data_IF_671953886535
#
_entry.id   IF_671953886535
#
_cell.length_a   1.000
_cell.length_b   1.000
_cell.length_c   1.000
_cell.angle_alpha   90.00
_cell.angle_beta   90.00
_cell.angle_gamma   90.00
#
_symmetry.space_group_name_H-M   'P 1'
#
loop_
_entity.id
_entity.type
_entity.pdbx_description
1 polymer ?
#
# COMPACT_ATOMS: atom_id res chain seq x y z
N UNK A 1 2.91 -6.81 -35.16
CA UNK A 1 3.59 -5.76 -33.97
C UNK A 1 2.45 -5.43 -33.54
N UNK A 2 1.32 -5.80 -32.19
CA UNK A 2 0.51 -4.87 -31.99
C UNK A 2 1.37 -3.89 -30.60
N UNK A 3 0.81 -2.70 -30.90
CA UNK A 3 0.89 -1.72 -30.06
C UNK A 3 0.65 -2.12 -28.47
N UNK A 4 1.45 -2.62 -27.71
CA UNK A 4 1.24 -2.35 -26.29
C UNK A 4 1.71 -1.29 -25.53
N UNK A 5 0.75 -0.69 -25.45
CA UNK A 5 0.55 0.95 -24.72
C UNK A 5 0.24 -0.04 -23.35
N UNK A 6 1.34 0.30 -22.71
CA UNK A 6 2.20 0.98 -21.20
C UNK A 6 0.92 1.49 -20.24
N UNK A 7 0.18 0.72 -19.97
CA UNK A 7 -1.08 0.87 -19.30
C UNK A 7 -1.04 1.18 -17.82
N UNK A 8 -0.16 2.39 -17.07
CA UNK A 8 -0.24 2.58 -15.77
C UNK A 8 -1.67 2.49 -15.32
N UNK A 9 -1.45 1.61 -14.28
CA UNK A 9 -2.43 1.93 -13.40
C UNK A 9 -2.21 2.43 -11.82
N UNK A 10 -3.13 3.06 -11.43
CA UNK A 10 -3.14 4.35 -10.26
C UNK A 10 -4.02 3.18 -8.94
N UNK A 11 -3.59 3.45 -8.07
CA UNK A 11 -4.21 2.86 -6.64
C UNK A 11 -4.08 4.33 -5.78
N UNK A 12 -5.64 4.87 -5.91
CA UNK A 12 -5.21 6.03 -4.85
C UNK A 12 -5.68 6.44 -3.65
N UNK A 13 -5.49 7.39 -2.47
CA UNK A 13 -5.64 7.21 -1.33
C UNK A 13 -6.92 6.69 -1.11
N UNK A 14 -8.14 7.66 -1.90
CA UNK A 14 -9.27 7.46 -1.49
C UNK A 14 -9.97 5.98 -2.16
N UNK A 15 -9.27 5.15 -2.10
CA UNK A 15 -9.89 4.11 -2.54
C UNK A 15 -10.57 3.07 -1.27
N UNK A 16 -10.85 3.65 -0.04
CA UNK A 16 -11.53 3.07 1.04
C UNK A 16 -13.42 3.79 0.56
N UNK A 17 -13.38 5.06 -0.72
CA UNK A 17 -15.10 5.24 -0.62
C UNK A 17 -15.89 4.46 -1.75
N UNK A 18 -15.05 3.08 -2.20
CA UNK A 18 -15.13 2.40 -2.97
C UNK A 18 -16.17 1.43 -2.61
N UNK A 19 -15.94 0.77 -1.21
CA UNK A 19 -16.62 0.72 -0.42
C UNK A 19 -18.26 0.89 -0.69
N UNK A 20 -18.48 2.28 -0.97
CA UNK A 20 -20.20 2.83 -0.31
C UNK A 20 -20.38 2.69 -1.94
N UNK A 21 -19.77 2.50 -2.59
CA UNK A 21 -19.81 2.11 -4.38
C UNK A 21 -21.10 1.22 -4.40
N UNK A 22 -20.66 -0.03 -3.79
CA UNK A 22 -21.37 -1.29 -4.27
C UNK A 22 -23.10 -1.71 -3.75
N UNK A 23 -23.41 -0.92 -2.85
CA UNK A 23 -24.78 -0.44 -3.33
C UNK A 23 -25.51 0.69 -3.48
N UNK A 24 -24.52 2.04 -3.28
CA UNK A 24 -25.18 3.21 -3.67
C UNK A 24 -24.91 3.99 -4.86
N UNK A 25 -24.00 3.09 -6.05
CA UNK A 25 -23.46 4.17 -7.18
C UNK A 25 -24.55 4.39 -7.89
N UNK A 26 -25.74 3.39 -7.92
CA UNK A 26 -26.76 3.92 -9.14
C UNK A 26 -27.62 5.32 -8.31
N UNK A 27 -27.91 5.13 -7.21
CA UNK A 27 -28.41 6.45 -6.60
C UNK A 27 -27.40 7.45 -6.81
N UNK A 28 -26.27 7.36 -6.49
CA UNK A 28 -24.84 8.74 -6.64
C UNK A 28 -25.51 9.12 -8.09
N UNK A 29 -25.19 8.45 -9.29
CA UNK A 29 -25.42 8.36 -10.68
C UNK A 29 -26.99 9.04 -10.90
N UNK A 30 -27.70 8.68 -10.34
CA UNK A 30 -29.27 9.32 -10.37
C UNK A 30 -29.18 10.38 -9.96
N UNK A 31 -28.69 10.58 -8.49
CA UNK A 31 -28.24 12.28 -7.86
C UNK A 31 -28.00 12.69 -8.47
N UNK A 32 -27.47 12.79 -9.83
CA UNK A 32 -26.02 13.31 -10.48
C UNK A 32 -24.94 14.13 -9.62
N UNK A 33 -24.58 13.43 -8.81
CA UNK A 33 -23.63 13.65 -7.53
C UNK A 33 -22.00 13.45 -8.95
N UNK A 34 -21.35 14.37 -8.42
CA UNK A 34 -20.05 14.54 -9.19
C UNK A 34 -18.91 13.36 -9.02
N UNK A 35 -18.81 12.33 -9.36
CA UNK A 35 -17.86 11.72 -8.94
C UNK A 35 -16.53 11.63 -9.92
N UNK A 36 -15.14 11.62 -8.85
CA UNK A 36 -14.21 11.74 -9.78
C UNK A 36 -13.73 10.89 -10.89
N UNK A 37 -13.67 11.03 -12.09
CA UNK A 37 -12.99 10.39 -12.99
C UNK A 37 -12.37 8.98 -12.45
N UNK A 38 -11.86 9.18 -11.86
CA UNK A 38 -10.14 8.39 -11.48
C UNK A 38 -10.67 7.08 -10.69
N UNK A 39 -11.61 7.75 -9.62
CA UNK A 39 -12.22 6.54 -8.57
C UNK A 39 -13.02 5.62 -9.17
N UNK A 40 -14.03 6.19 -10.02
CA UNK A 40 -14.74 5.05 -11.21
C UNK A 40 -13.88 4.13 -11.63
N UNK A 41 -13.00 4.89 -12.41
CA UNK A 41 -12.09 3.87 -13.06
C UNK A 41 -11.05 3.02 -12.18
N UNK A 42 -10.68 3.26 -11.35
CA UNK A 42 -10.54 2.17 -10.19
C UNK A 42 -11.40 1.56 -9.50
N UNK A 43 -12.48 1.71 -8.96
CA UNK A 43 -13.55 1.40 -8.81
C UNK A 43 -14.04 -0.22 -10.17
N UNK A 44 -14.11 0.07 -11.50
CA UNK A 44 -13.84 -0.59 -12.18
C UNK A 44 -12.80 -1.66 -12.20
N UNK A 45 -11.63 -1.20 -11.91
CA UNK A 45 -10.58 -2.25 -12.02
C UNK A 45 -10.29 -3.16 -10.54
N UNK A 46 -11.41 -2.75 -9.65
CA UNK A 46 -11.45 -3.42 -8.30
C UNK A 46 -12.43 -4.40 -8.35
N UNK A 47 -13.83 -4.07 -9.23
CA UNK A 47 -14.71 -5.24 -9.70
C UNK A 47 -14.66 -6.18 -10.52
N UNK A 48 -13.16 -5.97 -11.15
CA UNK A 48 -12.59 -6.83 -12.36
C UNK A 48 -11.63 -7.92 -11.74
N UNK A 49 -10.91 -7.30 -10.38
CA UNK A 49 -10.18 -8.02 -9.59
C UNK A 49 -10.69 -9.00 -8.87
N UNK A 50 -11.97 -8.28 -8.60
CA UNK A 50 -12.51 -9.24 -7.01
C UNK A 50 -13.38 -10.44 -7.85
N UNK A 51 -13.50 -10.14 -9.38
CA UNK A 51 -14.63 -11.17 -10.16
C UNK A 51 -13.36 -12.47 -10.88
N UNK A 52 -11.95 -11.96 -11.27
CA UNK A 52 -11.15 -12.70 -11.55
C UNK A 52 -10.48 -13.41 -9.86
N UNK A 53 -10.02 -12.98 -9.19
CA UNK A 53 -8.93 -13.66 -7.64
C UNK A 53 -10.42 -13.95 -7.33
N UNK A 54 -11.49 -14.31 -6.88
CA UNK A 54 -12.44 -14.65 -5.81
C UNK A 54 -12.59 -14.59 -4.39
N UNK A 55 -11.23 -15.24 -4.44
CA UNK A 55 -10.87 -15.42 -2.40
C UNK A 55 -9.36 -14.17 -2.59
N UNK A 56 -9.33 -13.73 -1.45
CA UNK A 56 -8.13 -13.58 -0.63
C UNK A 56 -7.89 -13.38 0.92
N UNK A 57 -6.51 -14.40 1.26
CA UNK A 57 -5.95 -13.70 2.26
C UNK A 57 -5.07 -12.71 2.87
N UNK A 58 -5.66 -11.65 3.66
CA UNK A 58 -4.89 -10.35 3.77
C UNK A 58 -4.93 -10.09 5.48
N UNK A 59 -4.27 -9.72 6.16
CA UNK A 59 -3.99 -8.45 7.23
C UNK A 59 -5.36 -9.77 8.53
N UNK A 60 -4.96 -10.96 8.36
CA UNK A 60 -5.79 -11.92 9.13
C UNK A 60 -7.24 -12.09 9.18
N UNK A 61 -7.59 -11.73 7.65
CA UNK A 61 -9.03 -11.67 7.34
C UNK A 61 -8.57 -12.76 5.88
N UNK A 62 -10.01 -13.20 5.59
CA UNK A 62 -10.28 -13.76 4.55
C UNK A 62 -11.46 -12.94 3.61
N UNK A 63 -11.28 -12.28 2.51
CA UNK A 63 -12.30 -11.96 1.72
C UNK A 63 -12.72 -13.35 0.51
N UNK A 64 -13.84 -12.61 -0.09
CA UNK A 64 -14.59 -13.56 -0.50
C UNK A 64 -15.54 -12.88 -1.33
N UNK A 65 -15.43 -12.81 -2.58
CA UNK A 65 -16.42 -12.08 -3.40
C UNK A 65 -17.59 -13.08 -4.09
N UNK A 66 -18.83 -13.02 -3.20
CA UNK A 66 -19.98 -13.35 -3.90
C UNK A 66 -20.89 -13.12 -4.94
N UNK A 67 -21.96 -13.07 -5.25
CA UNK A 67 -22.46 -12.65 -6.33
C UNK A 67 -23.91 -11.74 -5.81
N UNK A 68 -23.91 -11.17 -7.01
CA UNK A 68 -25.04 -10.35 -6.68
C UNK A 68 -25.07 -8.85 -5.75
N UNK A 69 -25.87 -9.14 -5.30
CA UNK A 69 -26.22 -7.82 -3.99
C UNK A 69 -25.01 -8.56 -2.36
N UNK A 70 -24.27 -9.84 -2.50
CA UNK A 70 -23.54 -10.37 -1.76
C UNK A 70 -22.26 -10.49 -1.45
N UNK A 71 -21.84 -9.22 -2.54
CA UNK A 71 -20.71 -9.07 -2.69
C UNK A 71 -19.64 -8.41 -1.61
N UNK A 72 -18.51 -8.66 -1.84
CA UNK A 72 -17.10 -8.25 -1.37
C UNK A 72 -17.44 -9.09 0.51
N UNK A 73 -17.51 -9.85 0.69
CA UNK A 73 -17.46 -10.38 1.73
C UNK A 73 -16.26 -10.53 2.80
N UNK A 74 -16.05 -10.01 3.84
CA UNK A 74 -14.92 -10.49 4.77
C UNK A 74 -15.08 -11.00 5.99
N UNK A 75 -14.52 -12.40 6.17
CA UNK A 75 -14.89 -13.45 7.00
C UNK A 75 -13.43 -12.84 8.18
N UNK A 76 -13.60 -12.60 9.51
CA UNK A 76 -12.97 -12.85 10.62
C UNK A 76 -12.92 -14.09 11.75
N UNK A 77 -13.55 -14.82 10.96
CA UNK A 77 -13.39 -16.53 11.06
C UNK A 77 -13.91 -17.21 10.01
N UNK A 78 -13.96 -18.59 10.51
CA UNK A 78 -14.52 -19.20 9.47
C UNK A 78 -16.22 -19.54 9.25
N UNK A 79 -17.03 -18.83 9.94
CA UNK A 79 -17.99 -18.33 9.94
C UNK A 79 -18.73 -17.51 9.23
N UNK A 80 -18.22 -16.02 10.24
CA UNK A 80 -18.76 -14.94 10.49
C UNK A 80 -18.13 -13.75 9.13
N UNK A 81 -18.75 -13.20 8.63
CA UNK A 81 -18.04 -12.13 7.87
C UNK A 81 -19.19 -11.07 8.11
N UNK A 82 -18.55 -10.18 7.54
CA UNK A 82 -19.36 -8.61 7.50
C UNK A 82 -19.13 -7.84 6.32
N UNK A 83 -19.77 -7.69 5.12
CA UNK A 83 -19.99 -7.13 4.07
C UNK A 83 -18.78 -5.65 4.10
N UNK A 84 -18.39 -5.73 3.14
CA UNK A 84 -16.80 -4.52 3.47
C UNK A 84 -17.21 -3.25 3.83
N UNK A 85 -18.52 -2.77 3.13
CA UNK A 85 -18.89 -1.21 3.64
C UNK A 85 -19.50 -1.44 5.02
N UNK A 86 -19.31 -2.34 6.11
CA UNK A 86 -19.58 -2.59 7.37
C UNK A 86 -18.17 -2.84 8.07
N UNK A 87 -17.00 -3.40 7.62
CA UNK A 87 -15.62 -3.42 7.96
C UNK A 87 -15.03 -2.52 8.50
N UNK A 88 -14.42 -2.17 9.05
CA UNK A 88 -13.40 -1.63 9.37
C UNK A 88 -12.32 -0.61 8.48
N UNK A 89 -12.19 0.91 8.78
CA UNK A 89 -11.73 2.08 7.60
C UNK A 89 -10.48 1.06 6.88
N UNK A 90 -9.62 0.55 7.94
CA UNK A 90 -8.21 0.17 7.56
C UNK A 90 -8.86 -1.55 6.78
N UNK A 91 -9.31 -2.24 6.33
CA UNK A 91 -9.84 -3.23 5.64
C UNK A 91 -10.45 -2.73 4.81
N UNK A 92 -11.56 -1.42 4.70
CA UNK A 92 -12.06 -0.39 3.71
C UNK A 92 -10.84 0.13 2.69
N UNK A 93 -9.78 0.25 3.52
CA UNK A 93 -8.28 0.46 2.51
C UNK A 93 -8.10 -0.31 2.46
N UNK A 94 -7.63 -1.63 3.04
CA UNK A 94 -6.34 -2.40 2.03
C UNK A 94 -6.95 -3.39 1.32
N UNK A 95 -8.07 -4.02 1.25
CA UNK A 95 -8.70 -4.77 0.52
C UNK A 95 -8.77 -4.70 -1.21
N UNK A 96 -9.13 -3.32 -1.40
CA UNK A 96 -9.15 -2.92 -2.76
C UNK A 96 -7.67 -2.60 -2.93
N UNK A 97 -6.61 -1.77 -1.95
CA UNK A 97 -4.97 -2.34 -2.17
C UNK A 97 -4.56 -3.71 -2.85
N UNK A 98 -4.41 -4.55 -1.78
CA UNK A 98 -4.47 -6.04 -1.98
C UNK A 98 -4.96 -6.83 -3.48
N UNK A 99 -6.06 -6.20 -3.38
CA UNK A 99 -6.71 -6.93 -4.61
C UNK A 99 -6.41 -6.67 -6.14
N UNK A 100 -6.39 -5.24 -6.06
CA UNK A 100 -5.50 -4.20 -7.19
C UNK A 100 -4.11 -4.61 -7.36
N UNK A 101 -3.34 -4.92 -6.82
CA UNK A 101 -1.80 -5.11 -6.78
C UNK A 101 -1.66 -6.23 -7.28
N UNK A 102 -2.07 -7.47 -6.53
CA UNK A 102 -2.20 -8.37 -7.24
C UNK A 102 -2.61 -8.71 -8.30
N UNK A 103 -4.17 -8.05 -8.70
CA UNK A 103 -4.49 -7.98 -10.29
C UNK A 103 -3.38 -7.48 -11.33
N UNK A 104 -3.39 -6.20 -10.99
CA UNK A 104 -2.59 -5.56 -11.54
C UNK A 104 -1.30 -5.84 -11.93
N UNK A 105 0.06 -6.87 -10.82
CA UNK A 105 1.30 -7.23 -11.33
C UNK A 105 1.50 -7.93 -12.24
N UNK A 106 0.44 -8.30 -12.96
CA UNK A 106 0.24 -9.51 -14.06
C UNK A 106 -0.17 -9.00 -15.09
N UNK A 107 -0.63 -7.79 -15.16
CA UNK A 107 -1.02 -7.35 -16.24
C UNK A 107 -0.73 -5.89 -17.04
N UNK A 108 0.05 -4.96 -16.15
CA UNK A 108 0.50 -3.59 -16.48
C UNK A 108 2.21 -3.47 -15.52
N UNK A 109 3.01 -3.59 -16.54
CA UNK A 109 4.80 -2.64 -16.40
C UNK A 109 4.52 -1.12 -15.30
N UNK A 110 3.12 -0.70 -15.44
CA UNK A 110 3.52 0.29 -14.31
C UNK A 110 2.19 0.66 -13.34
N UNK A 111 2.55 0.40 -12.32
CA UNK A 111 1.49 0.82 -10.75
C UNK A 111 1.98 2.03 -10.02
N UNK A 112 0.86 2.85 -9.94
CA UNK A 112 1.30 4.13 -9.11
C UNK A 112 0.61 3.98 -7.44
N UNK A 113 1.03 4.09 -6.85
CA UNK A 113 0.13 3.32 -5.43
C UNK A 113 0.23 4.77 -4.37
N UNK A 114 -0.74 5.66 -3.46
CA UNK A 114 -0.90 6.26 -3.22
C UNK A 114 -1.32 5.91 -1.57
N UNK A 115 -0.56 6.55 -0.52
CA UNK A 115 -0.47 5.97 0.70
C UNK A 115 -1.10 4.72 0.94
N UNK A 116 0.05 3.74 0.43
CA UNK A 116 -0.64 2.40 1.22
C UNK A 116 -0.59 2.46 2.72
N UNK A 117 -0.44 2.77 3.15
CA UNK A 117 0.00 3.24 4.70
C UNK A 117 -1.76 3.31 5.19
N UNK A 118 -2.70 3.92 4.54
CA UNK A 118 -3.88 4.56 4.85
C UNK A 118 -4.83 4.20 5.71
N UNK A 119 -4.89 4.84 6.86
CA UNK A 119 -5.97 3.87 7.82
C UNK A 119 -5.22 2.73 8.26
N UNK A 120 -3.80 2.55 8.28
CA UNK A 120 -3.24 1.26 9.32
C UNK A 120 -2.48 1.16 10.12
N UNK A 121 -2.58 0.34 10.99
CA UNK A 121 -1.94 0.58 12.16
C UNK A 121 -0.26 0.32 11.21
N UNK A 122 1.19 0.30 12.65
CA UNK A 122 2.39 0.37 11.97
C UNK A 122 2.68 -1.20 11.48
N UNK A 123 2.35 -2.18 11.99
CA UNK A 123 2.11 -3.56 11.75
C UNK A 123 1.53 -3.92 10.48
N UNK A 124 0.38 -3.78 10.28
CA UNK A 124 -0.24 -4.03 9.00
C UNK A 124 0.44 -2.66 8.15
N UNK A 125 0.66 -1.69 8.25
CA UNK A 125 1.60 -1.40 7.49
C UNK A 125 2.88 -2.29 7.07
N UNK A 126 3.74 -2.78 7.37
CA UNK A 126 4.68 -3.32 7.31
C UNK A 126 4.49 -4.48 6.40
N UNK A 127 3.31 -5.34 6.73
CA UNK A 127 2.41 -6.67 5.97
C UNK A 127 2.15 -5.74 4.75
N UNK A 128 1.73 -4.41 4.44
CA UNK A 128 1.07 -4.47 3.46
C UNK A 128 2.07 -3.76 2.35
N UNK A 129 3.47 -3.38 2.92
CA UNK A 129 4.56 -3.53 2.07
C UNK A 129 5.11 -4.85 1.68
N UNK A 130 5.02 -5.98 2.53
CA UNK A 130 5.93 -7.11 2.02
C UNK A 130 5.01 -7.49 1.12
N UNK A 131 3.52 -6.99 1.06
CA UNK A 131 2.50 -7.62 0.26
C UNK A 131 2.52 -7.66 -0.93
N UNK A 132 3.00 -5.89 -0.94
CA UNK A 132 3.46 -5.36 -2.25
C UNK A 132 4.31 -5.59 -2.69
N UNK A 133 5.82 -5.67 -2.45
CA UNK A 133 7.21 -6.49 -2.86
C UNK A 133 6.37 -7.78 -3.27
N UNK A 134 6.14 -8.63 -3.15
CA UNK A 134 5.73 -9.87 -3.29
C UNK A 134 5.02 -10.35 -4.49
N UNK A 135 4.00 -9.13 -4.51
CA UNK A 135 3.33 -9.54 -5.85
C UNK A 135 4.07 -8.70 -7.26
N UNK A 136 5.13 -7.66 -6.67
CA UNK A 136 5.44 -6.87 -8.27
C UNK A 136 6.97 -7.95 -8.38
N UNK A 137 6.64 -7.50 -9.78
CA UNK A 137 7.76 -8.59 -10.70
C UNK A 137 9.31 -7.36 -11.44
N UNK A 138 9.92 -8.08 -11.63
CA UNK A 138 11.16 -7.01 -12.39
C UNK A 138 10.15 -6.31 -13.93
N UNK A 139 8.80 -6.90 -14.07
CA UNK A 139 8.94 -6.04 -15.59
C UNK A 139 7.89 -5.09 -14.55
N UNK A 140 7.23 -5.00 -14.00
CA UNK A 140 6.55 -3.85 -13.58
C UNK A 140 7.87 -2.54 -12.79
N UNK A 141 7.57 -1.50 -13.01
CA UNK A 141 7.33 -0.29 -12.56
C UNK A 141 6.51 0.37 -11.11
N UNK A 142 6.74 0.12 -9.91
CA UNK A 142 6.32 0.90 -9.08
C UNK A 142 6.69 1.77 -8.47
N UNK A 143 5.64 2.74 -8.20
CA UNK A 143 5.79 4.26 -7.91
C UNK A 143 4.91 4.23 -6.36
N UNK A 144 5.70 4.79 -5.52
CA UNK A 144 4.90 4.97 -4.15
C UNK A 144 4.74 6.10 -3.61
N UNK A 145 3.84 6.88 -3.15
CA UNK A 145 4.00 7.85 -2.41
C UNK A 145 3.42 7.87 -0.59
N UNK A 146 4.25 8.34 0.19
CA UNK A 146 3.63 8.03 1.69
C UNK A 146 4.22 8.63 1.97
N UNK A 147 3.48 9.08 3.32
CA UNK A 147 3.93 10.07 4.51
C UNK A 147 4.39 9.22 6.17
N UNK A 148 4.00 7.79 5.94
CA UNK A 148 4.73 6.94 6.72
C UNK A 148 6.25 6.86 7.23
N UNK A 149 6.86 7.55 7.92
CA UNK A 149 7.89 6.46 8.37
C UNK A 149 8.33 5.17 8.38
N UNK A 150 7.15 4.43 8.85
CA UNK A 150 6.91 2.75 8.86
C UNK A 150 6.89 2.09 7.93
N UNK A 151 6.44 2.94 6.85
CA UNK A 151 6.86 2.08 5.07
C UNK A 151 8.50 2.31 4.70
N UNK A 152 8.56 3.64 5.20
CA UNK A 152 10.34 3.37 4.85
C UNK A 152 11.05 2.53 5.86
N UNK A 153 10.13 2.26 6.99
CA UNK A 153 11.66 1.11 7.75
C UNK A 153 11.08 0.18 7.40
N UNK A 154 10.21 -0.20 6.88
CA UNK A 154 9.77 -1.34 6.17
C UNK A 154 10.38 -1.98 5.02
N UNK A 155 10.42 -1.07 4.12
CA UNK A 155 11.72 -0.73 2.51
C UNK A 155 12.62 -1.07 3.67
N UNK A 156 13.47 -0.16 4.24
CA UNK A 156 14.97 -0.39 4.60
C UNK A 156 14.81 -1.67 5.25
N UNK A 157 14.14 -2.40 5.79
CA UNK A 157 14.27 -3.69 6.31
C UNK A 157 14.52 -4.60 5.22
N UNK A 158 13.28 -4.42 4.57
CA UNK A 158 13.34 -5.08 3.14
C UNK A 158 14.94 -5.33 2.12
N UNK A 159 15.33 -4.22 2.04
CA UNK A 159 17.07 -3.76 1.45
C UNK A 159 17.49 -4.18 2.36
N UNK A 160 17.86 -3.83 3.64
CA UNK A 160 18.56 -5.04 4.64
C UNK A 160 19.15 -6.22 4.35
N UNK A 161 17.42 -6.41 4.28
CA UNK A 161 17.61 -8.05 4.36
C UNK A 161 18.12 -9.04 2.95
N UNK A 162 17.85 -8.48 1.82
CA UNK A 162 19.20 -8.01 0.45
C UNK A 162 20.43 -7.86 0.51
N UNK A 163 21.03 -7.16 1.07
CA UNK A 163 22.29 -7.27 1.82
C UNK A 163 22.87 -8.36 2.80
N UNK A 164 22.11 -8.51 3.40
CA UNK A 164 22.25 -9.60 4.71
C UNK A 164 22.68 -10.83 3.57
N UNK A 165 21.78 -11.04 3.22
CA UNK A 165 21.37 -12.45 2.56
C UNK A 165 22.54 -12.62 0.92
N UNK A 166 22.83 -11.67 0.64
CA UNK A 166 24.09 -11.63 -0.19
C UNK A 166 25.50 -11.37 0.86
N UNK A 167 25.60 -11.25 1.42
CA UNK A 167 27.15 -11.39 2.42
C UNK A 167 26.89 -12.84 3.07
N UNK A 168 26.09 -12.99 3.74
CA UNK A 168 25.88 -14.74 4.86
C UNK A 168 25.07 -15.68 4.29
N UNK A 169 24.34 -15.20 3.07
CA UNK A 169 23.23 -16.59 2.61
C UNK A 169 21.92 -16.47 3.22
N UNK A 170 21.00 -16.83 2.65
CA UNK A 170 19.49 -17.16 2.99
C UNK A 170 19.17 -17.05 4.51
N UNK A 171 20.19 -18.20 5.33
CA UNK A 171 20.41 -18.66 6.21
C UNK A 171 20.05 -17.21 7.64
N UNK A 172 20.50 -16.72 7.40
CA UNK A 172 21.24 -15.32 7.73
C UNK A 172 19.93 -14.13 8.53
N UNK A 173 18.34 -15.17 6.90
CA UNK A 173 17.41 -13.70 7.35
C UNK A 173 16.33 -14.38 7.42
N UNK A 174 16.34 -15.60 7.44
CA UNK A 174 14.60 -16.75 7.28
C UNK A 174 13.96 -16.56 8.54
N UNK A 175 14.44 -16.27 9.78
CA UNK A 175 13.71 -15.95 10.35
C UNK A 175 13.31 -14.75 11.38
N UNK A 176 13.56 -13.47 10.13
CA UNK A 176 13.57 -12.08 10.08
C UNK A 176 13.04 -11.68 8.78
N UNK A 177 13.43 -11.92 7.87
CA UNK A 177 12.30 -11.64 6.33
C UNK A 177 12.59 -12.62 5.19
N UNK A 178 11.31 -13.37 4.76
CA UNK A 178 11.51 -13.78 3.39
C UNK A 178 11.88 -13.62 2.16
N UNK A 179 12.73 -14.74 1.60
CA UNK A 179 13.41 -14.48 0.65
C UNK A 179 13.07 -13.31 -0.62
N UNK A 180 11.74 -13.78 -0.86
CA UNK A 180 10.92 -13.28 -2.13
C UNK A 180 10.21 -11.37 -1.48
N UNK A 181 10.86 -11.48 -0.23
CA UNK A 181 10.46 -9.75 0.02
C UNK A 181 11.65 -9.07 0.49
N UNK A 182 12.81 -9.33 -0.50
CA UNK A 182 14.04 -8.99 -0.22
C UNK A 182 14.07 -8.19 -1.28
N UNK A 183 14.81 -6.49 -1.49
CA UNK A 183 14.56 -5.66 -2.66
C UNK A 183 16.15 -5.34 -2.14
N UNK A 184 16.69 -5.29 -3.88
CA UNK A 184 18.08 -4.67 -3.97
C UNK A 184 17.42 -2.98 -3.76
N UNK A 185 18.76 -2.75 -3.28
CA UNK A 185 19.24 -1.33 -3.14
C UNK A 185 19.09 -0.48 -4.79
N UNK A 186 19.83 -1.43 -5.31
CA UNK A 186 20.01 -0.22 -6.72
C UNK A 186 18.97 -0.56 -7.81
N UNK A 187 17.63 -0.96 -7.66
CA UNK A 187 16.53 -1.28 -7.85
C UNK A 187 15.70 0.00 -7.47
N UNK A 188 16.21 0.66 -6.47
CA UNK A 188 15.30 1.62 -5.53
C UNK A 188 15.59 3.16 -5.75
N UNK A 189 14.59 4.17 -6.34
CA UNK A 189 14.77 5.22 -5.79
C UNK A 189 13.83 6.12 -4.82
N UNK A 190 14.43 7.19 -4.06
CA UNK A 190 13.55 7.45 -2.88
C UNK A 190 13.95 9.01 -2.87
N UNK A 191 12.66 9.87 -3.05
CA UNK A 191 12.54 11.24 -3.20
C UNK A 191 12.01 11.72 -2.33
N UNK A 192 12.20 13.01 -1.29
CA UNK A 192 11.46 14.09 -0.85
C UNK A 192 11.01 15.68 -1.54
N UNK A 193 10.20 15.89 -1.14
CA UNK A 193 9.57 17.59 -1.67
C UNK A 193 10.03 18.41 -0.17
N UNK A 194 11.19 19.40 -0.59
CA UNK A 194 10.90 20.63 0.29
C UNK A 194 11.01 21.68 -0.93
N UNK A 195 9.86 22.50 -0.44
CA UNK A 195 10.10 23.93 -0.95
C UNK A 195 10.17 23.92 -2.79
N UNK A 196 9.07 23.00 -2.88
CA UNK A 196 8.91 22.73 -4.48
C UNK A 196 9.77 22.12 -5.21
N UNK A 197 11.01 21.33 -4.68
CA UNK A 197 12.51 21.24 -5.03
C UNK A 197 12.05 19.43 -5.00
N UNK A 198 12.45 18.24 -5.86
CA UNK A 198 12.92 17.22 -5.38
C UNK A 198 14.01 16.92 -4.92
N UNK A 199 14.28 16.11 -3.65
CA UNK A 199 15.26 15.97 -2.96
C UNK A 199 15.70 14.63 -2.91
N UNK A 200 16.79 14.22 -3.32
CA UNK A 200 17.00 12.31 -3.63
C UNK A 200 17.68 11.99 -1.63
N UNK A 201 17.32 11.14 -1.44
CA UNK A 201 16.98 10.95 0.10
C UNK A 201 17.58 9.20 0.06
N UNK A 202 18.63 8.54 -0.70
CA UNK A 202 19.06 7.70 -0.69
C UNK A 202 20.25 7.50 -0.09
N UNK A 203 20.81 6.92 1.06
CA UNK A 203 21.95 7.04 1.49
C UNK A 203 22.76 5.74 0.77
N UNK A 204 23.55 6.26 0.30
CA UNK A 204 24.82 5.67 -0.41
C UNK A 204 25.83 4.75 0.26
N UNK A 205 25.82 5.39 1.40
CA UNK A 205 27.27 4.59 2.60
C UNK A 205 26.31 3.85 3.45
N UNK A 206 25.34 3.81 3.54
CA UNK A 206 24.56 2.84 4.58
C UNK A 206 23.72 2.22 3.80
N UNK A 207 23.65 2.50 2.38
CA UNK A 207 22.68 1.49 1.19
C UNK A 207 21.32 1.41 1.83
N UNK A 208 20.60 2.80 2.45
CA UNK A 208 19.43 2.32 3.22
C UNK A 208 18.75 3.95 2.21
N UNK A 209 17.14 3.65 2.85
CA UNK A 209 16.49 5.10 2.53
C UNK A 209 16.75 6.10 4.25
N UNK A 210 17.45 7.16 3.72
CA UNK A 210 17.28 8.19 4.72
C UNK A 210 16.14 9.15 5.39
N UNK A 211 15.88 8.58 6.42
CA UNK A 211 14.37 8.13 7.09
C UNK A 211 14.45 9.64 8.08
N UNK A 212 15.58 10.26 8.28
CA UNK A 212 15.92 11.53 9.38
C UNK A 212 15.49 12.35 8.95
N UNK A 213 14.86 12.81 7.52
CA UNK A 213 13.84 14.15 6.84
C UNK A 213 12.83 13.99 7.60
N UNK A 214 11.88 13.00 7.67
CA UNK A 214 10.48 12.60 8.42
C UNK A 214 10.52 13.13 9.65
N UNK A 215 11.50 12.59 10.53
CA UNK A 215 11.93 12.33 11.87
C UNK A 215 12.25 14.14 12.64
N UNK A 216 12.95 15.01 11.59
CA UNK A 216 13.05 16.62 12.11
C UNK A 216 10.92 17.00 12.84
N UNK A 217 9.96 16.40 11.94
CA UNK A 217 8.89 16.70 12.47
C UNK A 217 8.50 16.39 13.62
N UNK A 218 8.98 15.27 13.84
CA UNK A 218 8.72 14.44 15.23
C UNK A 218 9.47 15.05 16.32
N UNK A 219 10.74 15.73 16.12
CA UNK A 219 11.47 16.36 16.38
C UNK A 219 10.82 17.56 16.88
N UNK A 220 10.56 18.48 15.71
CA UNK A 220 10.00 19.41 16.38
C UNK A 220 8.75 19.37 16.83
N UNK A 221 8.02 18.74 17.45
CA UNK A 221 6.51 18.01 17.83
C UNK A 221 7.48 18.19 19.37
N UNK A 222 8.39 17.13 19.72
CA UNK A 222 8.66 16.54 20.71
C UNK A 222 8.97 18.12 21.63
N UNK A 223 10.21 18.57 20.98
CA UNK A 223 10.87 19.91 21.23
C UNK A 223 9.60 21.05 22.11
N UNK A 224 8.36 21.19 20.98
CA UNK A 224 7.48 22.00 21.52
C UNK A 224 6.94 21.13 23.46
N UNK A 225 6.68 19.77 22.49
CA UNK A 225 6.07 18.88 24.48
C UNK A 225 7.34 19.55 25.21
N UNK A 226 8.59 19.61 24.88
CA UNK A 226 9.86 19.49 26.55
C UNK A 226 9.52 20.98 26.36
N UNK A 227 8.96 21.91 25.79
CA UNK A 227 9.51 23.59 25.95
C UNK A 227 7.96 24.09 26.76
N UNK A 228 7.16 22.93 26.71
CA UNK A 228 5.75 22.98 27.80
C UNK A 228 5.63 22.11 28.41
N UNK A 229 6.32 21.61 28.99
CA UNK A 229 6.68 20.51 30.12
C UNK A 229 7.52 21.45 31.57
N UNK A 230 8.46 22.48 30.41
CA UNK A 230 9.35 22.92 31.05
C UNK A 230 8.75 24.07 31.67
N UNK A 231 7.81 24.85 31.13
CA UNK A 231 6.54 25.76 32.09
C UNK A 231 5.85 25.37 32.70
N UNK A 232 5.71 24.31 32.86
CA UNK A 232 4.77 23.93 33.93
C UNK A 232 5.36 23.35 35.55
N UNK A 233 6.80 23.79 35.33
CA UNK A 233 7.93 23.71 36.25
C UNK A 233 8.31 25.18 36.86
#
# INVERSE_FOLDING_TARGET
>A
ISDNKLTTQYIPAERNLISLFNKSLTTLLVAEVPLPKFLLHFSSEFEKAGNELKELEFLNVKYVNGDGLDRHKVYFNDKDYLPLEFSSSGIQSALPLYLTVKYFANRHNSIIIEEPEQNLFPKAQKETIEYIIEHITDENRLFMMTHSPYVLTALNNLILANDVKNQKGVEAIKNIVEEKHCVNFDDVNAYTIIDGKSIDIMDREDRLIGINLIDSISDEVNNNFDKLLSKLD
#
